data_IF_961173135561
#
_entry.id   IF_961173135561
#
_cell.length_a   1.000
_cell.length_b   1.000
_cell.length_c   1.000
_cell.angle_alpha   90.00
_cell.angle_beta   90.00
_cell.angle_gamma   90.00
#
_symmetry.space_group_name_H-M   'P 1'
#
loop_
_entity.id
_entity.type
_entity.pdbx_description
1 polymer ?
#
# COMPACT_ATOMS: atom_id res chain seq x y z
N UNK A 1 4.92 -14.99 5.99
CA UNK A 1 3.88 -14.41 5.75
C UNK A 1 3.73 -14.04 4.40
N UNK A 2 2.31 -13.80 4.11
CA UNK A 2 2.05 -13.19 2.44
C UNK A 2 2.62 -12.15 2.13
N UNK A 3 3.11 -12.41 0.60
CA UNK A 3 3.51 -10.99 -0.30
C UNK A 3 2.89 -11.00 -1.03
N UNK A 4 2.92 -9.81 -1.72
CA UNK A 4 2.13 -9.88 -3.28
C UNK A 4 2.86 -8.84 -3.89
N UNK A 5 3.24 -8.98 -5.14
CA UNK A 5 4.11 -8.10 -6.47
C UNK A 5 2.92 -7.29 -6.87
N UNK A 6 2.94 -5.79 -7.46
CA UNK A 6 1.91 -5.26 -8.33
C UNK A 6 2.92 -4.17 -9.08
N UNK A 7 2.81 -4.01 -10.19
CA UNK A 7 3.33 -2.84 -11.06
C UNK A 7 2.65 -1.35 -10.57
N UNK A 8 3.63 -0.19 -10.78
CA UNK A 8 2.89 0.98 -10.69
C UNK A 8 1.84 1.45 -11.89
N UNK A 9 0.40 1.94 -10.79
CA UNK A 9 -0.23 1.79 -11.69
C UNK A 9 -1.49 2.69 -11.27
N UNK A 10 -1.58 4.29 -12.55
CA UNK A 10 -2.27 5.05 -11.85
C UNK A 10 -4.05 5.16 -10.77
N UNK A 11 -4.29 4.19 -10.98
CA UNK A 11 -5.35 3.31 -10.05
C UNK A 11 -4.92 2.50 -9.06
N UNK A 12 -5.83 2.12 -8.04
CA UNK A 12 -5.58 1.83 -6.68
C UNK A 12 -5.29 -0.05 -7.00
N UNK A 13 -4.16 -0.62 -6.75
CA UNK A 13 -4.03 -1.86 -6.93
C UNK A 13 -4.32 -2.34 -5.58
N UNK A 14 -5.09 -3.90 -5.58
CA UNK A 14 -5.42 -4.38 -4.11
C UNK A 14 -4.44 -5.41 -4.00
N UNK A 15 -3.60 -5.06 -2.33
CA UNK A 15 -2.54 -6.07 -2.25
C UNK A 15 -3.40 -7.03 -0.94
N UNK A 16 -3.88 -6.28 -0.30
CA UNK A 16 -4.91 -7.76 0.57
C UNK A 16 -6.09 -7.30 0.75
N UNK A 17 -7.28 -8.23 0.89
CA UNK A 17 -7.96 -7.59 0.96
C UNK A 17 -8.56 -6.84 2.40
N UNK A 18 -9.48 -6.04 3.23
CA UNK A 18 -10.18 -6.48 4.35
C UNK A 18 -10.22 -7.47 4.95
N UNK A 19 -10.18 -7.17 6.26
CA UNK A 19 -10.86 -8.68 6.99
C UNK A 19 -11.55 -7.99 8.38
N UNK A 20 -12.57 -8.50 8.75
CA UNK A 20 -13.69 -7.76 9.73
C UNK A 20 -12.94 -8.27 10.69
N UNK A 21 -12.63 -7.51 12.01
CA UNK A 21 -11.72 -7.53 13.04
C UNK A 21 -10.49 -7.34 13.17
N UNK A 22 -9.80 -7.23 11.59
CA UNK A 22 -8.20 -7.63 12.21
C UNK A 22 -7.88 -6.84 11.12
N UNK A 23 -6.55 -6.00 11.55
CA UNK A 23 -5.83 -4.99 10.67
C UNK A 23 -4.56 -5.53 9.71
N UNK A 24 -4.02 -5.42 9.16
CA UNK A 24 -2.80 -5.74 8.02
C UNK A 24 -1.59 -4.62 8.74
N UNK A 25 -0.87 -5.55 8.94
CA UNK A 25 0.54 -5.02 9.25
C UNK A 25 1.82 -5.10 8.47
N UNK A 26 2.33 -4.22 7.54
CA UNK A 26 3.33 -3.71 6.42
C UNK A 26 4.21 -4.52 7.08
N UNK A 27 5.22 -5.25 6.78
CA UNK A 27 6.24 -6.22 7.50
C UNK A 27 7.30 -6.27 6.40
N UNK A 28 7.22 -6.03 4.94
CA UNK A 28 8.40 -5.69 4.29
C UNK A 28 7.94 -4.93 3.12
N UNK A 29 8.36 -3.99 2.56
CA UNK A 29 8.06 -3.01 1.11
C UNK A 29 9.34 -2.94 0.05
N UNK A 30 9.24 -3.40 -1.18
CA UNK A 30 10.59 -3.23 -1.81
C UNK A 30 10.03 -2.38 -2.94
N UNK A 31 9.96 -1.52 -3.76
CA UNK A 31 9.85 -0.69 -4.94
C UNK A 31 11.05 -0.85 -5.44
N UNK A 32 10.90 -1.54 -6.54
CA UNK A 32 12.02 -2.33 -7.76
C UNK A 32 11.95 -0.54 -8.93
N UNK A 33 12.54 0.42 -9.31
CA UNK A 33 11.89 0.95 -10.18
C UNK A 33 13.61 1.29 -11.32
N UNK A 34 13.73 -0.09 -11.09
CA UNK A 34 15.60 0.02 -11.77
C UNK A 34 15.23 0.28 -13.44
N UNK A 35 13.87 -0.89 -13.72
CA UNK A 35 13.50 -1.10 -15.32
C UNK A 35 12.91 0.04 -15.75
N UNK A 36 12.29 0.77 -15.01
CA UNK A 36 11.42 2.03 -14.71
C UNK A 36 11.07 2.91 -16.11
N UNK A 37 10.54 3.64 -16.49
CA UNK A 37 10.27 4.70 -17.59
C UNK A 37 10.91 6.28 -17.31
N UNK A 38 10.65 6.39 -15.79
CA UNK A 38 10.11 7.83 -15.23
C UNK A 38 10.71 7.83 -13.52
N UNK A 39 11.06 8.73 -13.18
CA UNK A 39 10.93 9.00 -11.28
C UNK A 39 9.39 8.29 -11.03
N UNK A 40 8.88 7.89 -9.54
CA UNK A 40 8.41 7.49 -9.42
C UNK A 40 7.60 7.71 -8.09
N UNK A 41 6.25 8.00 -8.13
CA UNK A 41 5.51 8.15 -6.40
C UNK A 41 4.53 6.80 -6.17
N UNK A 42 5.01 6.57 -5.17
CA UNK A 42 4.18 4.99 -4.78
C UNK A 42 3.72 5.02 -3.44
N UNK A 43 2.76 5.09 -3.71
CA UNK A 43 1.86 5.22 -2.10
C UNK A 43 0.98 4.05 -1.62
N UNK A 44 1.03 3.95 -0.41
CA UNK A 44 0.46 2.61 0.58
C UNK A 44 -0.66 3.34 0.88
N UNK A 45 -1.91 2.73 0.62
CA UNK A 45 -3.28 3.43 1.02
C UNK A 45 -3.88 1.87 2.09
N UNK A 46 -4.46 2.69 2.97
CA UNK A 46 -5.65 1.86 3.85
C UNK A 46 -7.37 2.34 3.28
N UNK A 47 -7.82 1.51 3.04
CA UNK A 47 -8.90 1.46 2.37
C UNK A 47 -10.11 1.06 3.35
N UNK A 48 -10.95 1.82 4.38
CA UNK A 48 -11.84 0.92 4.59
C UNK A 48 -13.01 2.03 5.00
N UNK A 49 -14.15 1.28 5.20
CA UNK A 49 -15.36 1.65 5.75
C UNK A 49 -15.54 1.63 7.19
N UNK A 50 -15.61 2.76 8.22
CA UNK A 50 -16.14 2.74 9.68
C UNK A 50 -17.34 2.11 9.46
N UNK A 51 -17.39 1.47 11.16
CA UNK A 51 -18.52 1.04 11.52
C UNK A 51 -19.38 2.58 11.89
N UNK A 52 -20.71 1.92 11.81
CA UNK A 52 -21.74 2.80 12.36
C UNK A 52 -21.50 3.44 13.69
N UNK A 53 -21.43 4.44 13.88
CA UNK A 53 -21.33 4.92 14.84
C UNK A 53 -22.70 6.03 15.46
N UNK A 54 -22.64 6.54 16.69
CA UNK A 54 -23.76 7.47 17.40
C UNK A 54 -23.39 8.84 16.33
N UNK A 55 -24.68 9.43 15.82
CA UNK A 55 -24.23 10.06 14.65
C UNK A 55 -24.23 10.25 13.47
N UNK A 56 -23.79 8.89 12.97
CA UNK A 56 -23.35 8.58 11.58
C UNK A 56 -23.75 7.13 11.26
N UNK A 57 -24.95 7.23 10.80
CA UNK A 57 -25.53 6.30 10.71
C UNK A 57 -25.44 5.59 8.98
N UNK A 58 -24.58 6.31 8.65
CA UNK A 58 -24.13 5.41 6.72
C UNK A 58 -23.08 6.14 6.81
N UNK A 59 -21.91 5.87 7.69
CA UNK A 59 -20.36 6.01 7.15
C UNK A 59 -19.70 5.45 5.64
N UNK A 60 -18.96 6.63 5.19
CA UNK A 60 -18.65 6.77 4.00
C UNK A 60 -17.19 5.97 3.78
N UNK A 61 -16.98 5.23 2.84
CA UNK A 61 -15.13 4.60 2.98
C UNK A 61 -14.18 5.86 2.45
N UNK A 62 -13.15 5.71 3.41
CA UNK A 62 -12.25 6.60 3.74
C UNK A 62 -10.48 5.70 2.88
N UNK A 63 -10.30 6.97 2.46
CA UNK A 63 -8.69 6.40 2.05
C UNK A 63 -7.96 7.44 2.53
N UNK A 64 -6.75 6.43 3.08
CA UNK A 64 -5.68 7.13 4.14
C UNK A 64 -4.43 6.53 3.30
N UNK A 65 -3.47 7.57 3.19
CA UNK A 65 -2.20 7.31 2.28
C UNK A 65 -1.68 6.88 3.88
N UNK A 66 -0.92 5.90 3.90
CA UNK A 66 -0.35 5.37 5.17
C UNK A 66 1.80 5.65 4.98
N UNK A 67 1.96 5.64 3.61
CA UNK A 67 2.93 5.89 3.24
C UNK A 67 3.18 6.30 2.01
N UNK A 68 4.07 7.39 1.79
CA UNK A 68 4.02 8.40 0.15
C UNK A 68 5.78 8.14 0.15
N UNK A 69 6.52 7.70 -1.34
CA UNK A 69 7.59 7.58 -1.55
C UNK A 69 8.17 7.60 -2.93
N UNK A 70 9.04 8.74 -3.09
CA UNK A 70 9.56 9.04 -4.21
C UNK A 70 10.07 8.26 -4.80
N UNK A 71 10.47 7.37 -5.83
CA UNK A 71 11.86 6.44 -6.02
C UNK A 71 12.40 6.98 -7.76
N UNK A 72 13.66 7.50 -7.37
CA UNK A 72 14.11 7.47 -8.69
C UNK A 72 14.00 6.34 -10.05
N UNK A 73 14.04 6.68 -11.22
CA UNK A 73 14.87 6.03 -12.19
C UNK A 73 15.77 5.19 -11.90
N UNK A 74 16.17 4.15 -12.45
CA UNK A 74 16.87 3.03 -11.97
C UNK A 74 17.53 3.06 -10.78
N UNK A 75 16.59 2.91 -9.57
CA UNK A 75 17.00 2.79 -8.30
C UNK A 75 16.23 1.69 -7.70
N UNK A 76 16.34 0.91 -6.75
CA UNK A 76 15.61 0.25 -5.81
C UNK A 76 15.46 0.43 -4.31
N UNK A 77 14.43 0.67 -3.41
CA UNK A 77 14.32 0.53 -2.03
C UNK A 77 13.54 -0.50 -1.77
N UNK A 78 14.26 -0.91 -0.19
CA UNK A 78 13.85 -1.76 0.48
C UNK A 78 13.81 -1.27 1.98
N UNK A 79 12.37 -1.97 2.19
CA UNK A 79 12.06 -1.44 4.01
C UNK A 79 12.09 -2.74 4.68
N UNK A 80 12.11 -2.97 5.81
CA UNK A 80 12.28 -3.87 6.82
C UNK A 80 11.15 -3.94 7.91
N UNK A 81 10.49 -4.55 7.96
CA UNK A 81 9.36 -4.33 9.63
C UNK A 81 9.82 -3.21 10.35
N UNK A 82 10.79 -3.29 11.03
CA UNK A 82 11.83 -2.01 11.17
C UNK A 82 11.80 -0.86 11.18
N UNK A 83 12.01 -0.71 9.51
CA UNK A 83 12.39 0.47 8.40
C UNK A 83 10.98 0.88 8.61
N UNK A 84 9.83 0.17 8.51
CA UNK A 84 8.19 0.90 8.32
C UNK A 84 7.50 0.70 9.71
N UNK A 85 8.31 0.49 11.00
CA UNK A 85 8.05 1.32 12.12
C UNK A 85 6.55 0.64 12.14
N UNK A 86 5.82 -0.19 11.93
CA UNK A 86 4.48 -0.67 11.99
C UNK A 86 3.60 -0.28 11.22
N UNK A 87 3.90 0.09 10.18
CA UNK A 87 2.72 0.56 9.39
C UNK A 87 1.08 -0.41 9.65
N UNK A 88 0.20 0.08 9.96
CA UNK A 88 -1.06 -0.71 10.01
C UNK A 88 -2.30 0.16 8.93
N UNK A 89 -2.93 -1.13 8.49
CA UNK A 89 -3.82 -1.07 7.49
C UNK A 89 -5.47 -1.45 8.11
N UNK A 90 -5.63 -0.35 8.88
CA UNK A 90 -7.43 -1.41 8.85
C UNK A 90 -8.37 -1.90 8.33
N UNK A 91 -8.40 -1.43 6.87
CA UNK A 91 -8.81 -1.82 5.64
C UNK A 91 -8.23 -2.96 4.59
N UNK A 92 -8.55 -2.00 3.37
CA UNK A 92 -8.03 -3.50 2.47
C UNK A 92 -6.58 -2.16 2.37
N UNK A 93 -5.34 -3.42 1.96
CA UNK A 93 -4.39 -2.54 1.56
C UNK A 93 -4.33 -2.84 0.09
N UNK A 94 -4.10 -1.37 -0.43
CA UNK A 94 -3.80 -0.78 -1.75
C UNK A 94 -2.36 -0.22 -1.64
N UNK A 95 -2.08 -0.11 -3.20
CA UNK A 95 -1.12 0.60 -3.82
C UNK A 95 -1.53 1.48 -4.93
N UNK A 96 -1.31 2.40 -4.65
CA UNK A 96 -1.38 3.74 -6.13
C UNK A 96 0.10 4.20 -6.37
N UNK A 97 0.49 4.29 -8.00
CA UNK A 97 1.24 4.82 -8.29
C UNK A 97 0.99 6.13 -9.09
N UNK A 98 1.75 7.27 -9.87
CA UNK A 98 1.22 8.83 -9.90
C UNK A 98 1.51 8.27 -11.51
N UNK A 99 2.22 6.97 -12.28
CA UNK A 99 1.57 6.82 -13.45
C UNK A 99 1.27 5.35 -14.04
N UNK A 100 1.62 4.63 -14.21
CA UNK A 100 1.50 2.95 -15.25
C UNK A 100 2.65 3.16 -15.58
N UNK A 101 3.37 2.14 -15.09
CA UNK A 101 4.79 2.17 -15.14
C UNK A 101 5.17 0.16 -15.03
N UNK A 102 4.58 -0.50 -15.94
CA UNK A 102 4.79 -2.37 -15.76
C UNK A 102 6.13 -2.55 -15.58
N UNK A 103 7.53 -1.98 -15.32
CA UNK A 103 9.01 -1.82 -15.17
C UNK A 103 9.61 -1.85 -13.94
N UNK A 104 7.82 -1.21 -12.74
CA UNK A 104 8.14 -0.31 -11.26
C UNK A 104 7.20 -1.50 -10.60
N UNK A 105 8.38 -2.37 -10.14
CA UNK A 105 7.71 -3.50 -9.53
C UNK A 105 7.40 -3.03 -7.78
N UNK A 106 6.02 -2.80 -7.16
CA UNK A 106 6.10 -3.10 -5.86
C UNK A 106 5.68 -3.99 -4.70
N UNK A 107 6.96 -4.59 -4.20
CA UNK A 107 6.60 -5.76 -3.47
C UNK A 107 6.18 -5.53 -1.70
N UNK A 108 4.68 -6.12 -1.63
CA UNK A 108 4.50 -6.10 -0.02
C UNK A 108 4.42 -7.16 0.36
N UNK A 109 5.48 -7.21 1.22
CA UNK A 109 4.68 -8.01 2.91
C UNK A 109 3.76 -7.67 4.03
N UNK A 110 3.04 -8.46 4.37
CA UNK A 110 1.67 -8.56 5.10
C UNK A 110 1.34 -9.25 6.25
N UNK A 111 1.72 -9.09 7.40
CA UNK A 111 0.09 -10.05 7.77
C UNK A 111 -0.57 -9.48 8.65
N UNK A 112 -2.07 -10.25 8.88
CA UNK A 112 -3.25 -10.07 9.56
C UNK A 112 -2.90 -10.38 10.99
N UNK A 113 -3.30 -9.91 11.86
CA UNK A 113 -3.52 -9.72 13.29
C UNK A 113 -5.14 -9.56 13.78
#
# INVERSE_FOLDING_TARGET
MPSKIVTAHTTTVSVAARRKNARHIITSLTINNHGGSADRTIRIQDIFTPDASNGVASPSEQTVDRLRVNIAMGDMITWNEGDLKGIECLGAVKVIGDAIDASCYVTVGYRAE
#
